data_IF_530390336496
#
_entry.id   IF_530390336496
#
_cell.length_a   1.000
_cell.length_b   1.000
_cell.length_c   1.000
_cell.angle_alpha   90.00
_cell.angle_beta   90.00
_cell.angle_gamma   90.00
#
_symmetry.space_group_name_H-M   'P 1'
#
loop_
_entity.id
_entity.type
_entity.pdbx_description
1 polymer ?
#
# COMPACT_ATOMS: atom_id res chain seq x y z
N UNK A 1 8.37 -24.50 79.32
CA UNK A 1 7.86 -23.62 78.72
C UNK A 1 9.03 -23.07 77.36
N UNK A 2 8.90 -23.27 76.28
CA UNK A 2 9.67 -22.86 75.28
C UNK A 2 9.92 -21.47 74.61
N UNK A 3 10.35 -20.59 74.98
CA UNK A 3 10.01 -19.12 73.71
C UNK A 3 10.72 -19.34 72.92
N UNK A 4 9.76 -18.77 71.35
CA UNK A 4 10.07 -18.75 70.39
C UNK A 4 10.71 -18.19 69.91
N UNK A 5 11.78 -17.75 69.61
CA UNK A 5 12.50 -16.30 69.04
C UNK A 5 11.63 -15.59 68.00
N UNK A 6 11.61 -14.05 68.69
CA UNK A 6 10.93 -13.35 67.99
C UNK A 6 11.77 -13.11 66.38
N UNK A 7 10.89 -12.92 65.27
CA UNK A 7 11.56 -13.03 64.26
C UNK A 7 11.78 -11.20 64.02
N UNK A 8 12.89 -10.87 63.94
CA UNK A 8 13.39 -9.35 64.07
C UNK A 8 12.82 -8.60 62.74
N UNK A 9 11.60 -7.96 62.17
CA UNK A 9 11.28 -7.22 61.55
C UNK A 9 12.41 -6.23 60.74
N UNK A 10 12.77 -6.59 59.60
CA UNK A 10 13.65 -5.08 58.78
C UNK A 10 12.37 -4.56 58.36
N UNK A 11 12.88 -3.10 58.38
CA UNK A 11 12.12 -2.17 57.94
C UNK A 11 13.05 -1.45 56.62
N UNK A 12 12.21 -1.21 55.17
CA UNK A 12 12.91 -0.70 54.61
C UNK A 12 13.57 0.55 54.64
N UNK A 13 14.68 1.18 54.11
CA UNK A 13 14.63 2.41 54.65
C UNK A 13 14.28 3.70 53.34
N UNK A 14 13.86 4.39 53.43
CA UNK A 14 13.36 5.52 52.77
C UNK A 14 14.44 5.87 51.27
N UNK A 15 15.60 5.56 51.60
CA UNK A 15 16.61 5.84 50.14
C UNK A 15 16.31 4.45 49.58
N UNK A 16 16.13 3.39 50.39
CA UNK A 16 15.80 2.21 49.02
C UNK A 16 14.27 1.91 48.53
N UNK A 17 13.77 3.14 48.91
CA UNK A 17 12.35 2.85 48.22
C UNK A 17 13.01 4.31 46.98
N UNK A 18 12.79 5.20 47.41
CA UNK A 18 13.68 6.55 46.67
C UNK A 18 14.49 5.44 45.01
N UNK A 19 15.61 4.69 45.49
CA UNK A 19 16.28 4.25 44.75
C UNK A 19 15.67 3.49 43.80
N UNK A 20 14.78 2.69 44.02
CA UNK A 20 13.91 1.34 43.46
C UNK A 20 12.87 1.74 42.65
N UNK A 21 12.23 3.45 42.83
CA UNK A 21 11.44 4.38 42.05
C UNK A 21 11.41 4.85 41.02
N UNK A 22 13.05 5.21 41.03
CA UNK A 22 14.39 5.45 40.09
C UNK A 22 14.45 4.86 39.02
N UNK A 23 14.76 3.69 39.43
CA UNK A 23 15.25 2.49 38.39
C UNK A 23 13.93 2.32 38.02
N UNK A 24 13.03 1.93 38.49
CA UNK A 24 11.27 1.48 37.73
C UNK A 24 11.20 2.74 37.02
N UNK A 25 10.96 3.82 36.79
CA UNK A 25 10.92 5.14 36.11
C UNK A 25 11.93 5.04 35.10
N UNK A 26 13.01 4.90 35.07
CA UNK A 26 13.53 4.55 33.94
C UNK A 26 13.83 3.66 33.05
N UNK A 27 13.00 2.32 33.96
CA UNK A 27 13.01 1.01 33.23
C UNK A 27 11.69 1.14 32.33
N UNK A 28 10.71 2.06 32.36
CA UNK A 28 9.29 2.33 32.20
C UNK A 28 9.37 3.39 30.98
N UNK A 29 10.64 4.59 30.88
CA UNK A 29 10.75 4.94 30.10
C UNK A 29 11.73 4.38 28.93
N UNK A 30 12.13 3.62 29.22
CA UNK A 30 12.81 2.80 28.10
C UNK A 30 12.07 1.67 27.52
N UNK A 31 10.72 1.21 28.20
CA UNK A 31 9.82 0.43 27.44
C UNK A 31 9.01 1.35 26.36
N UNK A 32 8.85 2.56 27.03
CA UNK A 32 7.61 3.09 26.52
C UNK A 32 8.18 3.55 24.74
N UNK A 33 9.67 3.97 24.71
CA UNK A 33 10.75 4.27 23.73
C UNK A 33 10.91 3.08 22.39
N UNK A 34 10.27 2.03 22.92
CA UNK A 34 10.18 0.72 22.11
C UNK A 34 9.36 0.36 21.55
N UNK A 35 8.12 1.02 22.24
CA UNK A 35 6.68 0.66 22.00
C UNK A 35 6.08 1.46 20.71
N UNK A 36 6.77 3.05 20.68
CA UNK A 36 6.45 3.90 19.97
C UNK A 36 7.21 3.34 18.68
N UNK A 37 8.11 2.90 18.89
CA UNK A 37 8.51 2.23 17.30
C UNK A 37 8.19 0.90 17.13
N UNK A 38 7.59 0.08 17.60
CA UNK A 38 6.93 -1.51 17.76
C UNK A 38 5.84 -0.78 16.71
N UNK A 39 4.95 0.26 17.24
CA UNK A 39 3.87 0.74 16.35
C UNK A 39 3.95 0.98 15.01
N UNK A 40 5.40 1.92 14.84
CA UNK A 40 5.77 2.19 13.58
C UNK A 40 6.23 0.95 12.62
N UNK A 41 6.74 0.37 12.71
CA UNK A 41 7.26 -1.19 12.00
C UNK A 41 5.89 -1.62 11.90
N UNK A 42 5.09 -1.82 12.70
CA UNK A 42 3.67 -2.49 12.66
C UNK A 42 2.70 -1.60 11.49
N UNK A 43 2.68 -0.16 11.52
CA UNK A 43 1.34 0.29 10.47
C UNK A 43 2.33 0.29 9.36
N UNK A 44 3.73 0.21 8.92
CA UNK A 44 4.22 -0.02 7.93
C UNK A 44 4.07 -1.47 7.44
N UNK A 45 4.10 -2.71 8.05
CA UNK A 45 4.26 -3.90 8.05
C UNK A 45 2.94 -4.08 7.20
N UNK A 46 1.80 -3.46 7.73
CA UNK A 46 -0.20 -3.72 7.35
C UNK A 46 0.21 -2.94 6.28
N UNK A 47 0.50 -1.32 6.20
CA UNK A 47 0.42 -1.37 4.65
C UNK A 47 0.92 -1.88 3.65
N UNK A 48 1.61 -2.45 3.86
CA UNK A 48 2.46 -3.15 2.79
C UNK A 48 1.75 -4.39 2.53
N UNK A 49 1.50 -5.35 3.37
CA UNK A 49 0.35 -6.37 3.18
C UNK A 49 -0.55 -5.83 2.16
N UNK A 50 -1.07 -4.56 2.78
CA UNK A 50 -2.63 -4.20 1.90
C UNK A 50 -1.95 -4.33 0.32
N UNK A 51 -0.82 -3.27 -0.14
CA UNK A 51 -0.20 -3.37 -1.06
C UNK A 51 -0.15 -4.15 -1.69
N UNK A 52 0.27 -5.38 -1.19
CA UNK A 52 0.58 -6.73 -1.83
C UNK A 52 -1.08 -7.18 -2.12
N UNK A 53 -2.16 -7.36 -1.36
CA UNK A 53 -3.21 -7.84 -1.77
C UNK A 53 -3.79 -7.11 -2.83
N UNK A 54 -3.86 -5.91 -2.89
CA UNK A 54 -4.23 -5.20 -3.83
C UNK A 54 -3.61 -5.07 -5.07
N UNK A 55 -2.35 -5.41 -5.09
CA UNK A 55 -1.58 -6.07 -6.41
C UNK A 55 -1.91 -7.11 -7.04
N UNK A 56 -2.42 -8.00 -6.09
CA UNK A 56 -2.82 -9.67 -6.43
C UNK A 56 -4.25 -9.37 -7.15
N UNK A 57 -4.47 -8.89 -6.63
CA UNK A 57 -6.66 -8.40 -7.24
C UNK A 57 -6.24 -8.09 -8.48
N UNK A 58 -5.01 -6.97 -8.54
CA UNK A 58 -5.39 -6.68 -9.77
C UNK A 58 -4.82 -7.43 -10.75
N UNK A 59 -3.56 -7.81 -10.85
CA UNK A 59 -2.77 -9.35 -11.16
C UNK A 59 -4.21 -10.72 -11.51
N UNK A 60 -5.22 -10.69 -10.78
CA UNK A 60 -6.05 -11.77 -10.75
C UNK A 60 -6.99 -11.41 -12.08
N UNK A 61 -7.59 -9.92 -11.76
CA UNK A 61 -8.62 -9.04 -12.72
C UNK A 61 -7.92 -9.09 -13.98
N UNK A 62 -6.41 -8.62 -14.43
CA UNK A 62 -5.66 -9.19 -15.60
C UNK A 62 -5.93 -10.11 -16.31
N UNK A 63 -5.63 -11.22 -15.44
CA UNK A 63 -5.35 -12.34 -15.92
C UNK A 63 -6.77 -13.43 -15.62
N UNK A 64 -7.58 -13.18 -15.40
CA UNK A 64 -9.24 -13.58 -15.30
C UNK A 64 -10.27 -12.89 -16.87
N UNK A 65 -10.05 -11.30 -16.86
CA UNK A 65 -10.65 -10.52 -17.95
C UNK A 65 -9.43 -10.58 -19.08
N UNK A 66 -8.69 -11.45 -19.55
CA UNK A 66 -7.75 -11.03 -20.80
C UNK A 66 -8.29 -10.41 -21.87
N UNK A 67 -9.45 -10.75 -22.38
CA UNK A 67 -10.02 -9.69 -23.33
C UNK A 67 -9.97 -8.28 -23.30
N UNK A 68 -10.07 -7.70 -22.05
CA UNK A 68 -10.10 -6.17 -22.05
C UNK A 68 -9.03 -5.58 -21.34
N UNK A 69 -7.44 -6.57 -21.59
CA UNK A 69 -5.84 -5.95 -21.07
C UNK A 69 -6.17 -5.15 -22.24
N UNK A 70 -5.95 -5.11 -23.67
CA UNK A 70 -6.30 -4.10 -24.94
C UNK A 70 -6.38 -2.83 -24.22
N UNK A 71 -7.92 -2.82 -23.11
CA UNK A 71 -8.80 -1.66 -22.97
C UNK A 71 -7.34 -0.79 -22.01
N UNK A 72 -6.92 -1.14 -21.07
CA UNK A 72 -5.98 -0.68 -20.45
C UNK A 72 -5.20 -0.07 -20.85
N UNK A 73 -4.78 -0.50 -22.37
CA UNK A 73 -3.09 0.06 -23.09
C UNK A 73 -3.67 0.94 -24.04
N UNK A 74 -5.52 1.28 -24.06
CA UNK A 74 -5.80 2.59 -24.75
C UNK A 74 -5.54 3.88 -24.32
N UNK A 75 -4.83 4.62 -25.34
CA UNK A 75 -4.47 6.17 -24.75
C UNK A 75 -5.66 6.87 -23.88
N UNK A 76 -6.74 6.30 -24.54
CA UNK A 76 -7.89 7.53 -23.65
C UNK A 76 -8.38 6.98 -22.51
N UNK A 77 -7.25 6.17 -21.78
CA UNK A 77 -7.62 6.16 -20.20
C UNK A 77 -6.33 5.95 -19.54
N UNK A 78 -4.99 6.07 -20.66
CA UNK A 78 -3.34 6.02 -20.48
C UNK A 78 -3.15 7.50 -19.39
N UNK A 79 -3.02 7.62 -18.50
CA UNK A 79 -2.46 9.20 -17.85
C UNK A 79 -1.28 9.70 -18.43
N UNK A 80 -0.04 8.89 -17.96
CA UNK A 80 1.03 9.28 -19.27
C UNK A 80 1.77 8.21 -19.23
N UNK A 81 2.90 8.35 -20.21
CA UNK A 81 3.48 7.19 -20.79
C UNK A 81 3.39 5.98 -21.41
N UNK A 82 2.01 5.97 -21.93
CA UNK A 82 0.92 4.87 -22.23
C UNK A 82 0.51 3.95 -20.78
N UNK A 83 0.81 4.43 -19.48
CA UNK A 83 0.64 3.91 -18.16
C UNK A 83 -0.71 3.94 -18.05
N UNK A 84 -1.59 3.12 -17.37
CA UNK A 84 -2.71 3.91 -16.66
C UNK A 84 -2.59 4.15 -15.18
N UNK A 85 -2.85 5.07 -14.46
CA UNK A 85 -2.75 5.96 -12.91
C UNK A 85 -4.07 6.18 -12.67
N UNK A 86 -3.84 5.40 -11.01
CA UNK A 86 -4.91 5.27 -10.31
C UNK A 86 -4.91 5.73 -8.87
N UNK A 87 -5.96 6.29 -8.26
CA UNK A 87 -5.41 6.59 -6.75
C UNK A 87 -5.69 8.00 -6.53
N UNK A 88 -4.69 8.73 -5.67
CA UNK A 88 -4.32 9.99 -4.98
C UNK A 88 -3.72 10.58 -6.70
N UNK A 89 -3.14 12.21 -6.20
CA UNK A 89 -2.69 13.19 -7.46
C UNK A 89 -3.33 13.17 -8.42
N UNK A 90 -3.22 14.44 -8.77
CA UNK A 90 -3.28 15.39 -10.06
C UNK A 90 -3.18 14.60 -11.62
N UNK A 91 -1.62 13.47 -11.16
CA UNK A 91 -1.58 12.77 -12.69
C UNK A 91 -2.41 11.50 -12.68
N UNK A 92 -2.90 10.99 -11.56
CA UNK A 92 -3.63 9.87 -11.85
C UNK A 92 -5.18 10.51 -13.06
N UNK A 93 -5.83 9.23 -13.14
CA UNK A 93 -6.68 9.03 -14.34
C UNK A 93 -7.83 8.97 -13.00
N UNK A 94 -8.87 9.99 -13.45
CA UNK A 94 -10.15 10.01 -12.58
C UNK A 94 -11.32 9.39 -13.65
N UNK A 95 -11.31 8.17 -13.02
CA UNK A 95 -12.80 7.29 -13.78
C UNK A 95 -14.40 7.50 -12.84
N UNK A 96 -14.44 8.46 -11.75
CA UNK A 96 -15.47 8.15 -11.20
C UNK A 96 -16.02 9.83 -11.91
N UNK A 97 -17.68 9.43 -11.37
CA UNK A 97 -18.47 10.54 -11.79
C UNK A 97 -18.45 11.33 -10.66
N UNK A 98 -18.94 13.05 -10.80
CA UNK A 98 -18.86 14.07 -9.73
C UNK A 98 -20.00 13.29 -8.09
N UNK A 99 -20.44 11.83 -8.38
CA UNK A 99 -20.76 11.39 -7.15
C UNK A 99 -19.42 10.04 -6.93
N UNK A 100 -18.59 9.68 -6.98
CA UNK A 100 -17.60 8.96 -7.03
C UNK A 100 -17.86 7.85 -7.17
N UNK A 101 -18.96 7.23 -7.79
CA UNK A 101 -19.39 6.06 -8.87
C UNK A 101 -18.71 5.80 -10.36
N UNK A 102 -17.45 4.69 -10.29
CA UNK A 102 -17.09 3.98 -11.31
C UNK A 102 -18.50 3.96 -12.22
N UNK A 103 -17.83 4.10 -13.49
CA UNK A 103 -18.71 4.04 -15.28
C UNK A 103 -19.12 2.39 -15.13
N UNK A 104 -20.40 2.14 -15.45
CA UNK A 104 -20.82 1.00 -15.96
C UNK A 104 -20.26 0.93 -17.63
N UNK A 105 -19.53 -0.89 -17.50
CA UNK A 105 -19.24 -0.84 -18.50
C UNK A 105 -19.78 -1.33 -19.74
N UNK A 106 -19.76 -0.42 -20.87
CA UNK A 106 -20.76 -0.68 -22.53
C UNK A 106 -20.43 -2.16 -22.78
N UNK A 107 -21.55 -2.90 -23.34
CA UNK A 107 -21.25 -4.02 -23.66
C UNK A 107 -20.80 -4.08 -25.16
N UNK A 108 -19.12 -4.82 -25.29
CA UNK A 108 -18.72 -4.83 -26.13
C UNK A 108 -17.75 -3.94 -26.64
N UNK A 109 -17.45 -2.74 -25.38
CA UNK A 109 -16.32 -1.53 -25.45
C UNK A 109 -15.49 -1.69 -24.55
N UNK A 110 -13.88 -1.97 -24.67
CA UNK A 110 -13.28 -2.97 -24.34
C UNK A 110 -12.70 -1.93 -23.33
N UNK A 111 -12.48 -0.70 -23.30
CA UNK A 111 -12.26 0.78 -23.37
C UNK A 111 -13.10 1.26 -21.99
N UNK A 112 -14.18 0.99 -21.88
CA UNK A 112 -14.89 0.75 -21.17
C UNK A 112 -14.91 0.58 -19.39
N UNK A 113 -14.78 -1.20 -19.55
CA UNK A 113 -14.47 -2.42 -18.82
C UNK A 113 -13.40 -1.88 -18.50
N UNK A 114 -12.01 -1.88 -18.87
CA UNK A 114 -10.69 -1.26 -18.64
C UNK A 114 -11.03 -0.24 -17.55
N UNK A 115 -11.51 1.19 -17.92
CA UNK A 115 -11.63 2.38 -17.14
C UNK A 115 -12.65 1.89 -15.57
N UNK A 116 -13.46 1.04 -16.08
CA UNK A 116 -14.17 0.54 -14.88
C UNK A 116 -13.73 -0.15 -13.58
N UNK A 117 -12.75 -1.33 -14.30
CA UNK A 117 -11.80 -1.59 -13.13
C UNK A 117 -11.39 -1.26 -12.48
N UNK A 118 -10.23 -0.11 -13.24
CA UNK A 118 -9.11 1.21 -13.26
C UNK A 118 -9.85 1.72 -11.83
N UNK A 119 -11.08 2.05 -11.94
CA UNK A 119 -11.50 2.90 -11.26
C UNK A 119 -11.90 2.32 -9.55
N UNK A 120 -12.57 1.20 -9.88
CA UNK A 120 -12.68 -0.04 -8.71
C UNK A 120 -11.17 0.18 -7.90
N UNK A 121 -10.43 -0.27 -8.61
CA UNK A 121 -9.21 -0.82 -8.15
C UNK A 121 -8.77 0.75 -7.05
N UNK A 122 -9.16 1.70 -8.06
CA UNK A 122 -8.36 3.51 -7.34
C UNK A 122 -8.94 3.81 -6.21
N UNK A 123 -10.21 3.16 -6.23
CA UNK A 123 -11.51 3.14 -5.15
C UNK A 123 -10.55 2.50 -3.64
N UNK A 124 -10.41 1.31 -4.00
CA UNK A 124 -9.78 0.24 -3.26
C UNK A 124 -8.19 0.66 -2.76
N UNK A 125 -7.55 1.27 -3.83
CA UNK A 125 -6.42 2.38 -2.86
C UNK A 125 -6.68 3.39 -2.13
N UNK A 126 -7.83 4.08 -2.13
CA UNK A 126 -8.23 5.38 -1.19
C UNK A 126 -8.94 4.49 -0.05
N UNK A 127 -9.50 3.14 0.27
CA UNK A 127 -10.04 2.36 1.46
C UNK A 127 -11.06 2.47 1.02
N UNK A 128 -11.23 2.40 0.29
CA UNK A 128 -13.49 1.95 0.04
C UNK A 128 -13.93 1.08 0.36
N UNK A 129 -13.47 -0.01 0.52
CA UNK A 129 -14.08 -0.86 1.04
C UNK A 129 -13.88 -0.91 2.08
N UNK A 130 -13.20 -0.05 3.41
CA UNK A 130 -13.85 0.12 5.01
C UNK A 130 -13.65 1.25 4.89
N UNK A 131 -15.36 2.07 5.18
CA UNK A 131 -15.74 3.41 5.67
C UNK A 131 -16.39 3.02 7.16
N UNK A 132 -16.37 3.98 7.56
CA UNK A 132 -17.12 5.14 8.59
C UNK A 132 -17.70 6.27 8.47
N UNK A 133 -18.27 6.83 9.79
CA UNK A 133 -18.86 7.84 9.84
C UNK A 133 -18.14 9.09 9.47
N UNK A 134 -16.66 8.76 9.56
CA UNK A 134 -15.65 9.74 9.37
C UNK A 134 -14.77 9.72 7.84
N UNK A 135 -15.28 8.86 7.13
CA UNK A 135 -14.22 8.50 5.83
C UNK A 135 -14.12 7.39 5.78
N UNK A 136 -12.90 7.25 4.68
CA UNK A 136 -12.36 5.78 4.48
C UNK A 136 -11.17 5.59 5.88
N UNK A 137 -11.53 4.01 5.99
CA UNK A 137 -10.45 4.21 7.12
C UNK A 137 -9.52 2.64 6.56
N UNK A 138 -7.98 2.86 7.16
CA UNK A 138 -7.17 1.66 6.08
C UNK A 138 -6.34 1.98 5.04
N UNK A 139 -6.73 3.12 4.26
CA UNK A 139 -6.26 3.62 3.45
C UNK A 139 -4.79 3.99 3.43
N UNK A 140 -4.39 3.36 2.90
CA UNK A 140 -2.32 3.97 2.49
C UNK A 140 -2.22 5.42 2.12
N UNK A 141 -1.81 5.87 3.31
CA UNK A 141 -1.44 7.43 3.10
C UNK A 141 -0.77 7.79 1.54
N UNK A 142 -1.67 8.69 0.94
CA UNK A 142 -1.27 9.09 -0.59
C UNK A 142 -0.80 7.94 -1.76
N UNK A 143 -1.96 7.09 -1.63
CA UNK A 143 -1.42 5.76 -2.19
C UNK A 143 -2.15 5.72 -3.64
N UNK A 144 -0.70 5.26 -4.47
CA UNK A 144 -1.49 5.56 -5.82
C UNK A 144 -0.85 3.79 -6.56
N UNK A 145 -1.66 3.57 -7.37
CA UNK A 145 -1.63 2.24 -8.28
C UNK A 145 -1.31 2.60 -9.85
N UNK A 146 -0.42 1.89 -10.38
CA UNK A 146 -0.06 2.20 -11.53
C UNK A 146 -0.01 0.91 -12.55
N UNK A 147 -0.56 0.88 -13.82
CA UNK A 147 -0.22 -0.27 -14.32
C UNK A 147 0.63 0.23 -15.71
N UNK A 148 2.21 -0.54 -15.92
CA UNK A 148 3.00 0.41 -16.74
C UNK A 148 3.40 -0.85 -17.50
N UNK A 149 3.69 -0.80 -19.06
CA UNK A 149 3.61 -1.27 -19.84
C UNK A 149 5.01 -1.90 -20.09
N UNK A 150 5.60 -3.28 -20.39
CA UNK A 150 6.65 -3.44 -20.98
C UNK A 150 6.54 -3.40 -21.87
N UNK A 151 7.67 -3.02 -23.06
CA UNK A 151 7.96 -2.80 -24.46
C UNK A 151 9.52 -3.57 -24.59
N UNK A 152 10.06 -4.40 -25.59
CA UNK A 152 8.52 -5.06 -26.18
C UNK A 152 7.90 -5.94 -25.06
N UNK A 153 6.98 -6.48 -25.01
CA UNK A 153 6.26 -7.68 -24.90
C UNK A 153 7.00 -9.12 -24.94
N UNK A 154 6.79 -10.09 -24.07
CA UNK A 154 7.55 -11.37 -24.36
C UNK A 154 6.61 -11.97 -25.28
N UNK A 155 7.59 -12.82 -25.95
CA UNK A 155 7.02 -13.73 -27.15
C UNK A 155 5.81 -14.55 -26.98
N UNK A 156 4.53 -14.88 -27.37
CA UNK A 156 3.72 -14.95 -27.20
C UNK A 156 2.81 -14.22 -25.80
N UNK A 157 2.78 -12.97 -25.39
CA UNK A 157 2.64 -12.40 -24.57
C UNK A 157 0.95 -11.55 -25.26
N UNK A 158 -0.02 -11.19 -24.62
CA UNK A 158 -0.61 -10.02 -25.12
C UNK A 158 -0.15 -9.07 -24.78
N UNK A 159 0.14 -9.23 -23.26
CA UNK A 159 0.55 -8.19 -22.51
C UNK A 159 1.63 -8.15 -21.86
N UNK A 160 2.64 -6.98 -21.06
CA UNK A 160 3.81 -7.37 -19.93
C UNK A 160 3.55 -6.15 -19.54
N UNK A 161 3.75 -5.94 -18.26
CA UNK A 161 2.63 -5.20 -17.14
C UNK A 161 3.68 -5.41 -15.84
N UNK A 162 3.88 -4.17 -15.45
CA UNK A 162 4.02 -4.11 -13.94
C UNK A 162 2.77 -3.46 -13.32
N UNK A 163 2.51 -4.40 -12.42
CA UNK A 163 1.39 -3.74 -11.23
C UNK A 163 1.79 -3.01 -10.22
N UNK A 164 2.19 -1.80 -9.78
CA UNK A 164 2.48 -1.35 -9.35
C UNK A 164 2.03 -0.45 -8.27
N UNK A 165 2.12 -0.47 -6.90
CA UNK A 165 1.49 0.65 -5.66
C UNK A 165 2.47 1.21 -4.95
N UNK A 166 2.36 2.28 -4.97
CA UNK A 166 3.45 3.69 -4.30
C UNK A 166 2.37 4.09 -3.03
N UNK A 167 3.29 4.36 -2.46
CA UNK A 167 2.56 5.22 -0.74
C UNK A 167 3.18 5.73 0.04
N UNK A 168 2.96 6.88 1.09
CA UNK A 168 3.46 7.15 2.01
C UNK A 168 4.25 7.05 3.29
N UNK A 169 5.17 6.38 3.30
CA UNK A 169 5.82 5.46 4.74
C UNK A 169 5.93 6.58 5.92
N UNK A 170 6.10 6.46 6.98
CA UNK A 170 6.56 7.11 8.03
C UNK A 170 8.05 7.36 8.48
N UNK A 171 8.08 5.91 8.33
CA UNK A 171 9.75 6.40 8.81
C UNK A 171 10.62 6.67 7.12
N UNK A 172 11.81 7.48 7.46
CA UNK A 172 12.48 8.17 6.14
C UNK A 172 13.40 6.73 5.66
N UNK A 173 13.63 6.41 4.48
CA UNK A 173 14.50 5.14 4.13
C UNK A 173 14.70 5.73 2.74
N UNK A 174 15.63 4.73 2.07
CA UNK A 174 16.10 5.04 1.12
C UNK A 174 14.50 4.95 -0.08
N UNK A 175 14.41 5.89 -1.08
CA UNK A 175 13.52 5.53 -1.99
C UNK A 175 13.40 4.93 -3.17
N UNK A 176 12.36 4.42 -3.36
CA UNK A 176 12.91 3.89 -4.93
C UNK A 176 13.63 4.38 -6.14
N UNK A 177 14.40 3.75 -6.86
CA UNK A 177 15.31 4.28 -7.96
C UNK A 177 14.10 4.89 -8.47
N UNK A 178 14.77 6.24 -9.51
CA UNK A 178 13.59 6.96 -10.56
C UNK A 178 13.13 5.92 -11.41
N UNK A 179 14.11 5.16 -12.10
CA UNK A 179 13.98 4.24 -13.55
C UNK A 179 13.33 2.94 -12.91
N UNK A 180 12.87 2.61 -11.94
CA UNK A 180 12.37 1.77 -11.41
C UNK A 180 10.94 1.87 -10.99
N UNK A 181 10.11 0.51 -11.56
CA UNK A 181 8.67 0.88 -11.76
C UNK A 181 8.06 1.50 -10.45
N UNK A 182 8.50 1.30 -9.44
CA UNK A 182 7.86 2.12 -8.42
C UNK A 182 8.25 3.62 -8.43
N UNK A 183 9.61 4.15 -8.60
CA UNK A 183 10.24 5.75 -8.98
C UNK A 183 9.39 5.82 -10.05
N UNK A 184 8.94 5.67 -11.03
CA UNK A 184 8.28 6.15 -12.47
C UNK A 184 6.50 6.06 -12.14
N UNK A 185 5.93 5.29 -11.13
CA UNK A 185 4.70 5.39 -11.07
C UNK A 185 4.58 6.52 -9.68
N UNK A 186 3.54 7.58 -10.37
CA UNK A 186 3.30 8.71 -9.35
C UNK A 186 4.13 9.35 -8.81
N UNK A 187 5.24 9.79 -10.09
CA UNK A 187 6.41 10.80 -10.40
C UNK A 187 5.79 12.37 -10.16
N UNK A 188 4.36 12.53 -9.89
CA UNK A 188 4.04 14.03 -10.17
C UNK A 188 3.46 14.04 -8.45
N UNK A 189 3.35 12.91 -7.64
CA UNK A 189 3.45 13.10 -6.04
C UNK A 189 4.72 13.16 -5.35
N UNK A 190 4.44 13.93 -4.69
CA UNK A 190 5.67 14.70 -3.67
C UNK A 190 5.35 13.78 -2.17
N UNK A 191 6.38 12.68 -1.75
CA UNK A 191 5.48 11.64 -0.58
C UNK A 191 7.12 12.23 0.46
N UNK A 192 7.51 13.48 0.09
CA UNK A 192 8.65 14.00 0.95
C UNK A 192 10.27 13.16 0.82
N UNK A 193 10.84 13.21 1.12
CA UNK A 193 12.50 12.81 1.17
C UNK A 193 12.24 11.77 1.93
N UNK A 194 12.77 10.14 0.84
CA UNK A 194 12.48 9.14 1.98
C UNK A 194 11.75 8.11 2.21
N UNK A 195 10.22 8.85 1.58
CA UNK A 195 9.05 8.51 2.32
C UNK A 195 8.28 7.64 1.59
N UNK A 196 9.04 7.68 0.34
CA UNK A 196 8.10 7.01 -0.94
C UNK A 196 8.29 5.32 -0.42
N UNK A 197 7.50 4.74 -0.51
CA UNK A 197 7.44 3.38 -0.63
C UNK A 197 6.64 2.62 -1.60
N UNK A 198 7.04 1.84 -2.50
CA UNK A 198 6.57 1.18 -3.45
C UNK A 198 6.48 -0.58 -3.46
N UNK A 199 5.65 -1.13 -4.38
CA UNK A 199 6.28 -2.07 -5.17
C UNK A 199 5.56 -2.49 -6.28
N UNK A 200 6.37 -3.57 -6.80
CA UNK A 200 5.94 -3.83 -8.34
C UNK A 200 5.95 -5.71 -8.56
N UNK A 201 5.09 -6.10 -9.17
CA UNK A 201 4.83 -6.97 -9.63
C UNK A 201 4.41 -7.03 -11.05
N UNK A 202 5.14 -7.84 -11.71
CA UNK A 202 5.44 -8.19 -12.90
C UNK A 202 4.29 -9.34 -13.56
N UNK A 203 3.39 -8.96 -14.26
CA UNK A 203 2.11 -10.09 -14.98
C UNK A 203 2.56 -9.91 -16.38
N UNK A 204 2.97 -11.21 -16.99
CA UNK A 204 2.65 -11.73 -18.29
C UNK A 204 1.40 -12.02 -18.05
N UNK A 205 0.13 -11.18 -19.54
CA UNK A 205 -0.64 -12.00 -19.88
C UNK A 205 -0.01 -12.58 -21.21
N UNK A 206 -0.76 -14.18 -21.29
CA UNK A 206 -0.51 -15.00 -21.85
C UNK A 206 -1.04 -14.76 -23.32
N UNK A 207 -1.14 -14.62 -24.97
CA UNK A 207 -1.39 -14.58 -25.78
C UNK A 207 -2.26 -16.22 -26.58
N UNK A 208 -3.26 -16.20 -25.66
CA UNK A 208 -3.60 -17.91 -25.92
C UNK A 208 -4.05 -18.38 -27.36
N UNK A 209 -4.39 -17.64 -27.98
CA UNK A 209 -4.39 -17.91 -29.82
C UNK A 209 -2.98 -17.99 -30.75
N UNK A 210 -2.35 -17.62 -29.92
CA UNK A 210 -0.94 -18.11 -30.48
C UNK A 210 -0.23 -19.14 -30.05
N UNK A 211 -0.85 -19.76 -28.62
CA UNK A 211 -0.25 -21.10 -27.77
C UNK A 211 -0.67 -22.64 -28.84
N UNK A 212 -1.05 -21.97 -29.68
CA UNK A 212 -1.84 -23.77 -30.56
C UNK A 212 -0.69 -23.66 -31.60
#
# INVERSE_FOLDING_TARGET
>A
MSRTPGRRQRGFTLIEVMVTVLLLAIGLLGMLGMQTRASAVEFESYQRGQAVALARDMQARLLSSRGIVPGYLNPAISSVDGSVWVGNGSGAANFADANGNCPQPAPGDLASFAAAQACAWGRDLQGAAMRDSAGSIGAMVGARGCLIRIEPPQQNALADLYVVIVWQGIETRTDPAADSPAGRCASDVDFGPGQRRGISMRVLVPDLRKAA
#
